data_IF_583303537299
#
_entry.id   IF_583303537299
#
_cell.length_a   1.000
_cell.length_b   1.000
_cell.length_c   1.000
_cell.angle_alpha   90.00
_cell.angle_beta   90.00
_cell.angle_gamma   90.00
#
_symmetry.space_group_name_H-M   'P 1'
#
loop_
_entity.id
_entity.type
_entity.pdbx_description
1 polymer ?
#
# COMPACT_ATOMS: atom_id res chain seq x y z
N UNK A 1 -31.36 -37.65 -20.83
CA UNK A 1 -29.79 -36.86 -20.24
C UNK A 1 -30.77 -35.45 -19.34
N UNK A 2 -30.13 -36.04 -18.31
CA UNK A 2 -30.89 -34.22 -17.14
C UNK A 2 -30.15 -32.84 -17.27
N UNK A 3 -30.39 -32.70 -17.88
CA UNK A 3 -29.33 -31.50 -17.85
C UNK A 3 -29.43 -30.12 -16.88
N UNK A 4 -28.22 -31.38 -15.86
CA UNK A 4 -28.09 -30.58 -14.21
C UNK A 4 -27.24 -28.94 -14.47
N UNK A 5 -25.80 -29.16 -15.36
CA UNK A 5 -24.56 -28.55 -15.27
C UNK A 5 -25.16 -26.76 -15.45
N UNK A 6 -24.67 -26.06 -14.30
CA UNK A 6 -24.40 -24.53 -14.05
C UNK A 6 -23.65 -23.56 -14.00
N UNK A 7 -24.15 -22.74 -15.11
CA UNK A 7 -22.73 -22.01 -15.93
C UNK A 7 -23.59 -20.29 -15.16
N UNK A 8 -22.12 -19.84 -14.39
CA UNK A 8 -22.66 -18.65 -13.40
C UNK A 8 -21.69 -17.48 -14.14
N UNK A 9 -22.09 -16.39 -14.66
CA UNK A 9 -20.98 -15.35 -15.25
C UNK A 9 -21.16 -13.95 -14.30
N UNK A 10 -20.48 -13.88 -13.71
CA UNK A 10 -20.14 -12.23 -13.00
C UNK A 10 -19.90 -11.40 -14.20
N UNK A 11 -20.89 -10.34 -14.71
CA UNK A 11 -20.78 -9.73 -15.66
C UNK A 11 -19.93 -8.38 -15.30
N UNK A 12 -20.17 -7.82 -14.29
CA UNK A 12 -18.88 -6.56 -13.75
C UNK A 12 -18.14 -6.98 -13.58
N UNK A 13 -16.91 -8.21 -13.68
CA UNK A 13 -16.08 -8.37 -13.67
C UNK A 13 -15.61 -9.94 -14.42
N UNK A 14 -16.02 -9.87 -15.22
CA UNK A 14 -16.46 -10.81 -16.01
C UNK A 14 -15.90 -12.46 -15.21
N UNK A 15 -15.64 -12.55 -13.90
CA UNK A 15 -15.66 -14.18 -13.72
C UNK A 15 -16.52 -15.33 -13.89
N UNK A 16 -16.40 -15.82 -14.58
CA UNK A 16 -17.06 -17.13 -14.70
C UNK A 16 -16.91 -18.91 -13.84
N UNK A 17 -18.11 -18.82 -13.57
CA UNK A 17 -18.01 -20.32 -12.42
C UNK A 17 -18.87 -21.23 -13.23
N UNK A 18 -18.60 -22.51 -13.06
CA UNK A 18 -18.90 -23.63 -13.79
C UNK A 18 -19.07 -24.83 -12.51
N UNK A 19 -20.64 -25.36 -12.31
CA UNK A 19 -21.19 -26.55 -11.50
C UNK A 19 -21.68 -28.07 -11.84
N UNK A 20 -20.73 -29.05 -11.66
CA UNK A 20 -21.86 -30.33 -12.61
C UNK A 20 -21.64 -31.20 -11.37
N UNK A 21 -21.44 -31.12 -10.22
CA UNK A 21 -21.24 -32.24 -9.48
C UNK A 21 -22.33 -32.59 -9.04
N UNK A 22 -23.32 -32.40 -9.10
CA UNK A 22 -24.90 -32.73 -8.30
C UNK A 22 -25.82 -32.89 -9.97
N UNK A 23 -26.75 -34.38 -9.79
CA UNK A 23 -27.69 -34.30 -10.37
C UNK A 23 -28.84 -33.49 -10.50
N UNK A 24 -28.86 -32.55 -8.97
CA UNK A 24 -29.71 -31.27 -9.40
C UNK A 24 -29.25 -29.94 -9.61
N UNK A 25 -30.20 -29.27 -10.39
CA UNK A 25 -29.38 -27.63 -10.95
C UNK A 25 -29.26 -27.10 -9.78
N UNK A 26 -30.67 -27.24 -9.11
CA UNK A 26 -30.67 -26.43 -7.68
C UNK A 26 -29.09 -26.31 -7.22
N UNK A 27 -28.94 -27.26 -6.76
CA UNK A 27 -27.73 -28.00 -6.07
C UNK A 27 -26.47 -27.80 -6.44
N UNK A 28 -26.51 -27.37 -7.76
CA UNK A 28 -25.36 -26.76 -9.03
C UNK A 28 -24.76 -25.72 -8.46
N UNK A 29 -26.76 -25.02 -8.87
CA UNK A 29 -26.77 -23.49 -8.79
C UNK A 29 -26.18 -22.58 -7.41
N UNK A 30 -26.20 -23.27 -6.22
CA UNK A 30 -25.94 -22.55 -5.02
C UNK A 30 -24.60 -22.83 -4.69
N UNK A 31 -23.83 -24.30 -5.43
CA UNK A 31 -22.27 -24.30 -5.18
C UNK A 31 -21.64 -23.44 -6.05
N UNK A 32 -22.05 -23.05 -7.35
CA UNK A 32 -21.95 -22.35 -8.18
C UNK A 32 -21.44 -20.85 -7.96
N UNK A 33 -22.99 -20.13 -6.89
CA UNK A 33 -22.90 -19.44 -6.14
C UNK A 33 -21.60 -18.79 -5.35
N UNK A 34 -21.77 -20.21 -4.76
CA UNK A 34 -20.23 -19.84 -3.09
C UNK A 34 -19.22 -19.60 -3.95
N UNK A 35 -18.84 -20.53 -5.04
CA UNK A 35 -17.62 -20.55 -5.60
C UNK A 35 -17.15 -19.12 -6.09
N UNK A 36 -18.25 -18.34 -6.70
CA UNK A 36 -18.33 -17.08 -7.37
C UNK A 36 -18.00 -16.28 -6.31
N UNK A 37 -18.97 -15.98 -5.33
CA UNK A 37 -18.60 -15.11 -3.95
C UNK A 37 -17.27 -15.77 -3.16
N UNK A 38 -16.52 -16.76 -3.18
CA UNK A 38 -15.07 -16.60 -2.66
C UNK A 38 -14.10 -16.47 -3.97
N UNK A 39 -14.24 -16.27 -5.18
CA UNK A 39 -13.68 -15.44 -6.28
C UNK A 39 -13.59 -14.07 -6.12
N UNK A 40 -14.86 -13.80 -6.13
CA UNK A 40 -14.93 -12.10 -5.92
C UNK A 40 -14.32 -11.50 -4.57
N UNK A 41 -14.24 -12.34 -3.78
CA UNK A 41 -13.46 -11.81 -2.70
C UNK A 41 -12.84 -11.64 -3.01
N UNK A 42 -11.45 -13.21 -3.22
CA UNK A 42 -10.08 -13.16 -3.07
C UNK A 42 -9.48 -12.36 -4.99
N UNK A 43 -10.70 -11.90 -5.48
CA UNK A 43 -9.95 -11.14 -6.22
C UNK A 43 -10.13 -9.38 -5.76
N UNK A 44 -10.94 -8.78 -4.49
CA UNK A 44 -11.06 -7.88 -4.51
C UNK A 44 -9.78 -7.53 -3.35
N UNK A 45 -9.73 -8.37 -2.43
CA UNK A 45 -8.63 -8.47 -1.50
C UNK A 45 -7.14 -8.76 -2.21
N UNK A 46 -6.85 -9.23 -3.36
CA UNK A 46 -5.77 -9.09 -3.88
C UNK A 46 -5.56 -7.91 -4.24
N UNK A 47 -6.70 -6.72 -4.84
CA UNK A 47 -6.97 -5.71 -5.56
C UNK A 47 -6.02 -4.94 -4.99
N UNK A 48 -6.37 -4.99 -3.39
CA UNK A 48 -6.82 -4.13 -1.94
C UNK A 48 -4.73 -4.14 -1.32
N UNK A 49 -4.71 -5.47 -1.88
CA UNK A 49 -3.21 -5.76 -1.26
C UNK A 49 -2.22 -5.25 -2.18
N UNK A 50 -2.28 -5.57 -3.73
CA UNK A 50 -1.62 -5.01 -4.53
C UNK A 50 -1.58 -3.40 -4.04
N UNK A 51 -2.47 -2.73 -4.16
CA UNK A 51 -2.04 -0.89 -3.78
C UNK A 51 -1.83 -0.86 -2.34
N UNK A 52 -1.80 -1.63 -1.28
CA UNK A 52 -1.33 -1.65 -0.11
C UNK A 52 0.35 -1.53 -0.42
N UNK A 53 0.70 -2.59 -1.27
CA UNK A 53 2.02 -3.02 -1.55
C UNK A 53 2.68 -1.96 -2.14
N UNK A 54 1.85 -1.41 -3.04
CA UNK A 54 2.77 -0.55 -4.08
C UNK A 54 2.98 0.65 -3.00
N UNK A 55 1.91 1.25 -2.34
CA UNK A 55 2.15 2.47 -1.90
C UNK A 55 3.40 2.28 -0.77
N UNK A 56 3.39 1.26 0.29
CA UNK A 56 4.19 0.24 0.85
C UNK A 56 5.66 0.99 0.46
N UNK A 57 6.03 0.20 -1.12
CA UNK A 57 7.01 0.03 -1.99
C UNK A 57 7.73 1.24 -1.96
N UNK A 58 6.63 2.61 -1.99
CA UNK A 58 6.93 3.65 -2.08
C UNK A 58 7.35 4.24 -1.09
N UNK A 59 7.05 4.17 -0.08
CA UNK A 59 7.27 5.00 1.45
C UNK A 59 8.60 4.61 1.35
N UNK A 60 8.78 3.17 1.31
CA UNK A 60 10.18 2.56 2.01
C UNK A 60 11.38 2.71 1.02
N UNK A 61 10.91 2.88 -0.33
CA UNK A 61 12.22 2.46 -1.14
C UNK A 61 12.80 1.69 -2.29
N UNK A 62 13.68 1.64 -2.45
CA UNK A 62 14.41 0.47 -2.45
C UNK A 62 15.78 -0.24 -1.17
N UNK A 63 15.77 0.42 -0.35
CA UNK A 63 16.48 0.16 0.72
C UNK A 63 17.93 0.39 0.00
N UNK A 64 18.40 1.49 -0.30
CA UNK A 64 19.59 1.62 -0.97
C UNK A 64 20.61 3.00 0.09
N UNK A 65 21.51 2.88 0.27
CA UNK A 65 22.00 3.83 1.27
C UNK A 65 22.22 5.28 0.54
N UNK A 66 22.10 5.17 -0.76
CA UNK A 66 21.92 6.12 -1.33
C UNK A 66 20.74 7.41 -1.53
N UNK A 67 19.75 6.57 -0.78
CA UNK A 67 18.47 6.86 -0.95
C UNK A 67 17.93 7.01 0.47
N UNK A 68 19.01 7.21 1.91
CA UNK A 68 18.60 7.23 2.82
C UNK A 68 18.73 8.85 3.25
N UNK A 69 17.08 8.85 3.72
CA UNK A 69 16.46 10.54 4.61
C UNK A 69 17.54 10.89 5.04
N UNK A 70 18.10 9.88 7.05
CA UNK A 70 18.38 10.54 7.78
C UNK A 70 19.61 10.01 8.19
N UNK A 71 20.45 10.68 8.60
CA UNK A 71 21.95 9.91 9.21
C UNK A 71 21.80 9.79 11.08
N UNK A 72 21.86 8.88 11.41
CA UNK A 72 22.11 9.41 13.47
C UNK A 72 23.08 8.81 13.54
N UNK A 73 24.05 9.99 14.23
CA UNK A 73 25.81 9.67 13.97
C UNK A 73 25.90 10.22 15.82
N UNK A 74 25.85 8.95 16.53
CA UNK A 74 25.79 8.69 18.32
C UNK A 74 27.50 9.57 18.83
N UNK A 75 28.46 9.44 18.40
CA UNK A 75 29.99 9.65 18.82
C UNK A 75 29.95 10.96 18.76
N UNK A 76 29.13 11.83 17.65
CA UNK A 76 28.90 13.23 17.49
C UNK A 76 27.52 14.26 17.40
N UNK A 77 27.06 13.15 18.66
CA UNK A 77 25.35 13.41 18.96
C UNK A 77 24.91 14.28 18.13
N UNK A 78 24.36 13.80 16.40
CA UNK A 78 24.31 14.48 15.63
C UNK A 78 23.10 13.89 14.74
N UNK A 79 21.96 14.60 14.26
CA UNK A 79 21.16 13.95 12.98
C UNK A 79 21.33 15.03 12.14
N UNK A 80 21.48 14.33 10.90
CA UNK A 80 21.85 14.88 9.26
C UNK A 80 20.60 14.30 8.41
N UNK A 81 19.78 15.25 8.45
CA UNK A 81 18.74 15.14 7.27
C UNK A 81 18.78 15.62 5.34
N UNK A 82 19.07 14.24 4.54
CA UNK A 82 19.88 14.76 3.22
C UNK A 82 18.39 15.34 2.52
N UNK A 83 17.33 15.03 2.84
CA UNK A 83 16.00 16.13 2.13
C UNK A 83 16.43 17.49 1.67
N UNK A 84 16.46 17.75 3.00
CA UNK A 84 17.21 19.44 3.00
C UNK A 84 18.36 19.49 3.43
N UNK A 85 19.35 18.67 3.53
CA UNK A 85 20.83 18.77 4.11
C UNK A 85 20.92 19.89 5.31
N UNK A 86 19.58 19.75 6.37
CA UNK A 86 19.77 20.19 8.05
C UNK A 86 20.38 18.92 8.58
N UNK A 87 21.49 19.71 9.07
CA UNK A 87 22.24 19.10 10.25
C UNK A 87 22.04 19.17 11.86
N UNK A 88 21.54 18.80 12.90
CA UNK A 88 21.25 19.51 14.06
C UNK A 88 21.87 18.07 15.31
N UNK A 89 22.51 19.07 16.36
CA UNK A 89 23.60 18.86 17.14
C UNK A 89 22.83 18.55 18.63
N UNK A 90 21.74 17.35 18.22
CA UNK A 90 21.10 17.42 19.62
C UNK A 90 20.61 15.94 19.22
N UNK A 91 20.84 14.90 18.96
CA UNK A 91 20.35 13.69 18.38
C UNK A 91 20.16 13.10 20.03
N UNK A 92 20.27 13.14 21.02
CA UNK A 92 19.89 12.79 22.19
C UNK A 92 18.24 13.18 22.27
N UNK A 93 17.98 14.34 22.39
CA UNK A 93 17.10 14.98 23.15
C UNK A 93 16.18 14.89 21.65
N UNK A 94 16.18 14.32 20.66
CA UNK A 94 15.51 14.09 19.08
C UNK A 94 14.89 12.61 19.34
N UNK A 95 15.50 12.07 19.87
CA UNK A 95 15.50 10.57 20.21
C UNK A 95 14.45 10.63 21.57
N UNK A 96 14.66 11.51 22.67
CA UNK A 96 13.95 11.83 23.89
C UNK A 96 12.68 12.28 23.60
N UNK A 97 12.24 12.76 22.48
CA UNK A 97 10.96 13.06 21.39
C UNK A 97 10.92 14.47 21.14
N UNK A 98 11.50 15.71 21.35
CA UNK A 98 11.84 17.15 21.15
C UNK A 98 12.00 16.48 19.83
N UNK A 99 10.97 16.37 18.49
CA UNK A 99 11.27 16.06 16.87
C UNK A 99 10.69 17.45 16.59
N UNK A 100 9.81 18.35 17.06
CA UNK A 100 9.65 19.29 16.57
C UNK A 100 10.18 20.46 15.96
N UNK A 101 11.13 20.92 16.19
CA UNK A 101 12.55 21.48 15.32
C UNK A 101 12.34 20.69 14.10
N UNK A 102 12.47 19.64 14.04
CA UNK A 102 13.29 18.85 12.89
C UNK A 102 11.69 18.64 12.17
N UNK A 103 10.83 18.55 12.06
CA UNK A 103 8.97 18.56 11.66
C UNK A 103 8.85 19.27 10.79
N UNK A 104 8.94 20.87 11.80
CA UNK A 104 9.01 21.89 11.30
C UNK A 104 9.93 22.60 9.92
N UNK A 105 11.08 22.18 10.58
CA UNK A 105 12.25 22.36 9.21
C UNK A 105 11.74 21.91 8.14
N UNK A 106 11.29 20.62 7.96
CA UNK A 106 10.81 19.37 6.91
C UNK A 106 9.93 20.01 6.13
N UNK A 107 8.75 20.38 6.88
CA UNK A 107 7.48 21.18 6.71
C UNK A 107 7.39 22.74 5.93
N UNK A 108 8.33 23.27 6.47
CA UNK A 108 8.15 24.79 5.58
C UNK A 108 9.18 24.12 4.40
N UNK A 109 10.14 23.32 4.39
CA UNK A 109 10.93 22.72 3.34
C UNK A 109 9.71 22.76 1.89
N UNK A 110 8.77 21.72 2.49
CA UNK A 110 8.03 20.88 1.48
C UNK A 110 6.60 22.11 1.34
N UNK A 111 6.54 23.19 2.05
CA UNK A 111 5.86 24.25 1.29
C UNK A 111 6.02 25.00 0.54
N UNK A 112 7.58 25.43 0.58
CA UNK A 112 8.27 26.50 0.05
C UNK A 112 8.51 25.36 -1.75
N UNK A 113 8.89 24.63 -1.41
CA UNK A 113 8.96 23.06 -2.76
C UNK A 113 7.48 23.73 -3.76
N UNK A 114 6.45 23.48 -3.04
CA UNK A 114 5.10 23.39 -3.26
C UNK A 114 5.07 25.06 -3.98
N UNK A 115 4.87 25.40 -2.77
CA UNK A 115 5.03 27.10 -3.21
C UNK A 115 5.55 27.70 -4.93
N UNK A 116 6.89 27.30 -5.34
CA UNK A 116 7.78 27.11 -6.22
C UNK A 116 7.15 26.40 -7.44
N UNK A 117 6.66 25.15 -6.95
CA UNK A 117 6.34 24.50 -8.42
C UNK A 117 4.84 25.37 -8.99
N UNK A 118 3.68 25.71 -8.02
CA UNK A 118 2.02 26.66 -8.50
C UNK A 118 2.80 28.02 -9.35
N UNK A 119 4.36 28.66 -8.64
CA UNK A 119 4.11 29.76 -9.20
C UNK A 119 4.84 29.65 -10.68
N UNK A 120 5.70 28.74 -11.33
CA UNK A 120 6.26 28.56 -12.66
C UNK A 120 5.30 27.75 -13.20
#
# INVERSE_FOLDING_TARGET
MTDSAVRITHLPSGIVVTCQDERSQIKNRVKAMHFLRTKLYDAELQRQNDVMAAERKGQVGTGDRSERIRTYNYPQNRISDHRINLTLYKLDQILDGDIYELIRALSDADQAEKLKMLTV
#
